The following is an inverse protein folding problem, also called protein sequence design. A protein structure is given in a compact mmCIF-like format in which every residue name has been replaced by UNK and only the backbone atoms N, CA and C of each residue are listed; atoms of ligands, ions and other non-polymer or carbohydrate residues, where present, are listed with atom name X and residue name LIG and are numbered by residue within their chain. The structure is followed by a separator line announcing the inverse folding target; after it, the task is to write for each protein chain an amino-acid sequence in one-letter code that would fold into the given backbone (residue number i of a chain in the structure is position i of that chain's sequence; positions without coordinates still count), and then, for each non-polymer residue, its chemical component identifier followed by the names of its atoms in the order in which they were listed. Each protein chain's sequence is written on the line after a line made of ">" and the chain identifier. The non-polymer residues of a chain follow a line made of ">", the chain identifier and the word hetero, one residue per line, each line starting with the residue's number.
data_IF_472953116934
#
_entry.id   IF_472953116934
#
_cell.length_a   1.000
_cell.length_b   1.000
_cell.length_c   1.000
_cell.angle_alpha   90.00
_cell.angle_beta   90.00
_cell.angle_gamma   90.00
#
_symmetry.space_group_name_H-M   'P 1'
#
loop_
_entity.id
_entity.type
_entity.pdbx_description
1 polymer ?
#
# COMPACT_ATOMS: atom_id res chain seq x y z
N UNK A 1 71.75 22.72 -6.85
CA UNK A 1 70.23 22.43 -7.32
C UNK A 1 69.47 21.23 -7.21
N UNK A 2 69.09 20.92 -5.64
CA UNK A 2 68.62 19.89 -5.45
C UNK A 2 67.10 19.63 -5.70
N UNK A 3 66.61 18.99 -6.62
CA UNK A 3 65.20 19.07 -6.93
C UNK A 3 64.15 18.07 -5.82
N UNK A 4 63.93 18.63 -5.27
CA UNK A 4 62.74 18.17 -3.97
C UNK A 4 61.70 17.19 -4.92
N UNK A 5 61.86 16.13 -5.32
CA UNK A 5 60.12 15.40 -5.89
C UNK A 5 58.94 14.84 -4.67
N UNK A 6 57.90 15.84 -4.64
CA UNK A 6 56.52 15.67 -4.14
C UNK A 6 55.92 14.47 -4.39
N UNK A 7 55.95 13.11 -3.71
CA UNK A 7 54.83 12.66 -4.02
C UNK A 7 53.81 12.76 -3.78
N UNK A 8 52.81 12.60 -4.51
CA UNK A 8 51.38 12.70 -3.48
C UNK A 8 50.99 11.28 -4.18
N UNK A 9 50.27 11.54 -2.80
CA UNK A 9 49.38 9.90 -2.57
C UNK A 9 48.12 10.27 -2.61
N UNK A 10 47.48 9.84 -3.91
CA UNK A 10 46.37 9.59 -4.03
C UNK A 10 45.71 8.43 -3.31
N UNK A 11 44.95 8.82 -2.00
CA UNK A 11 44.40 8.37 -1.88
C UNK A 11 42.80 7.80 -2.36
N UNK A 12 42.71 6.29 -3.09
CA UNK A 12 41.50 5.40 -3.21
C UNK A 12 40.59 5.70 -2.16
N UNK A 13 39.71 6.65 -2.08
CA UNK A 13 38.51 5.83 -1.11
C UNK A 13 37.59 4.80 -1.62
N UNK A 14 37.72 3.64 -1.60
CA UNK A 14 36.25 2.81 -1.83
C UNK A 14 35.40 3.16 -0.83
N UNK A 15 34.49 3.46 -1.87
CA UNK A 15 32.70 3.29 -1.46
C UNK A 15 32.80 1.91 -1.10
N UNK A 16 32.18 1.66 0.00
CA UNK A 16 31.49 0.64 0.44
C UNK A 16 30.27 0.32 -0.12
N UNK A 17 29.62 -0.50 -0.76
CA UNK A 17 28.17 -0.10 -0.86
C UNK A 17 27.57 -0.58 0.23
N UNK A 18 26.30 0.49 0.28
CA UNK A 18 25.67 0.36 1.67
C UNK A 18 24.48 -1.03 1.28
N UNK A 19 24.88 -1.75 1.96
CA UNK A 19 24.28 -2.97 2.06
C UNK A 19 22.72 -2.63 2.61
N UNK A 20 22.06 -3.29 1.63
CA UNK A 20 20.32 -3.40 1.93
C UNK A 20 20.10 -3.98 3.34
N UNK A 21 19.96 -3.36 4.31
CA UNK A 21 19.45 -3.86 6.28
C UNK A 21 18.05 -4.52 5.87
N UNK A 22 17.93 -5.58 5.03
CA UNK A 22 16.63 -6.27 5.37
C UNK A 22 16.73 -7.40 6.34
N UNK A 23 15.32 -7.71 6.85
CA UNK A 23 15.41 -9.02 8.08
C UNK A 23 15.58 -10.17 6.96
N UNK A 24 15.74 -11.17 7.63
CA UNK A 24 16.09 -12.59 6.74
C UNK A 24 14.62 -13.18 6.44
N UNK A 25 14.31 -13.42 5.83
CA UNK A 25 12.81 -14.32 5.30
C UNK A 25 12.81 -15.00 6.50
N UNK A 26 11.35 -15.00 7.14
CA UNK A 26 10.69 -15.62 7.98
C UNK A 26 11.13 -14.82 9.30
N UNK A 27 11.46 -13.71 9.85
CA UNK A 27 11.73 -12.97 10.43
C UNK A 27 10.77 -12.28 10.54
N UNK A 28 9.72 -11.96 9.77
CA UNK A 28 8.56 -11.00 9.29
C UNK A 28 7.80 -11.26 9.40
N UNK A 29 6.73 -11.24 10.20
CA UNK A 29 5.40 -12.13 10.46
C UNK A 29 4.15 -11.44 10.65
N UNK A 30 2.86 -11.73 9.70
CA UNK A 30 1.73 -10.77 10.06
C UNK A 30 1.24 -12.12 11.11
N UNK A 31 0.85 -11.70 12.92
CA UNK A 31 0.77 -11.88 13.83
C UNK A 31 -0.54 -11.66 14.17
N UNK A 32 -1.25 -10.90 13.21
CA UNK A 32 -2.98 -10.44 13.25
C UNK A 32 -3.17 -9.13 12.28
N UNK A 33 -4.53 -9.88 11.90
CA UNK A 33 -5.43 -9.05 10.67
C UNK A 33 -6.63 -8.49 11.21
N UNK A 34 -7.06 -7.27 11.65
CA UNK A 34 -8.11 -6.66 11.55
C UNK A 34 -8.62 -6.21 10.86
N UNK A 35 -9.73 -6.28 9.79
CA UNK A 35 -10.36 -5.07 8.62
C UNK A 35 -12.23 -5.16 9.06
N UNK A 36 -12.66 -3.73 9.07
CA UNK A 36 -13.72 -3.15 8.97
C UNK A 36 -13.58 -2.08 8.18
N UNK A 37 -15.21 -2.31 7.61
CA UNK A 37 -15.45 -1.74 6.93
C UNK A 37 -16.63 -2.32 5.77
N UNK A 38 -17.68 -1.32 4.85
CA UNK A 38 -18.50 -1.25 4.13
C UNK A 38 -17.94 -2.65 2.68
N UNK A 39 -16.48 -2.33 2.71
CA UNK A 39 -15.57 -3.32 1.32
C UNK A 39 -14.74 -3.96 2.00
N UNK A 40 -15.06 -4.40 3.56
CA UNK A 40 -14.48 -5.29 4.11
C UNK A 40 -15.22 -6.11 5.16
N UNK A 41 -16.07 -6.57 5.09
CA UNK A 41 -17.04 -7.54 6.11
C UNK A 41 -15.64 -8.02 6.74
N UNK A 42 -16.29 -8.55 8.34
CA UNK A 42 -15.72 -9.34 9.03
C UNK A 42 -15.15 -10.62 8.61
N UNK A 43 -13.91 -11.10 7.94
CA UNK A 43 -13.90 -12.51 7.04
C UNK A 43 -13.91 -12.66 5.84
N UNK A 44 -13.56 -11.33 5.64
CA UNK A 44 -13.52 -10.64 3.93
C UNK A 44 -12.09 -10.17 3.50
N UNK A 45 -11.36 -10.19 4.51
CA UNK A 45 -10.09 -9.80 4.13
C UNK A 45 -8.76 -10.45 4.66
N UNK A 46 -7.83 -10.69 3.40
CA UNK A 46 -7.16 -11.60 3.88
C UNK A 46 -5.47 -10.69 3.82
N UNK A 47 -4.29 -11.30 4.58
CA UNK A 47 -2.71 -10.55 4.95
C UNK A 47 -2.22 -11.86 4.38
N UNK A 48 -1.02 -11.82 3.92
CA UNK A 48 -0.15 -12.47 3.96
C UNK A 48 1.46 -11.47 3.65
N UNK A 49 2.36 -11.92 4.10
CA UNK A 49 3.98 -11.60 3.44
C UNK A 49 4.62 -12.51 2.75
N UNK A 50 5.39 -11.89 1.90
CA UNK A 50 6.18 -12.65 0.58
C UNK A 50 7.49 -13.36 1.54
N UNK A 51 7.94 -14.60 0.85
CA UNK A 51 9.33 -15.21 1.22
C UNK A 51 10.67 -13.77 1.76
N UNK A 52 10.65 -13.20 1.27
CA UNK A 52 11.36 -11.71 1.23
C UNK A 52 11.34 -11.23 2.24
N UNK A 53 9.92 -11.00 3.17
CA UNK A 53 9.76 -10.23 4.53
C UNK A 53 9.55 -8.70 4.11
N UNK A 54 9.55 -8.61 2.61
CA UNK A 54 9.66 -7.19 1.91
C UNK A 54 8.34 -6.65 1.35
N UNK A 55 7.45 -7.94 1.13
CA UNK A 55 6.15 -7.41 0.43
C UNK A 55 4.87 -7.95 1.20
N UNK A 56 3.91 -7.07 1.63
CA UNK A 56 2.61 -7.72 2.11
C UNK A 56 1.43 -7.40 1.15
N UNK A 57 0.86 -8.36 1.15
CA UNK A 57 -0.62 -8.43 0.43
C UNK A 57 -1.71 -8.15 1.69
N UNK A 58 -2.52 -7.76 0.88
CA UNK A 58 -3.89 -7.77 1.56
C UNK A 58 -4.85 -7.72 0.40
N UNK A 59 -5.44 -9.11 0.36
CA UNK A 59 -6.82 -9.60 -0.43
C UNK A 59 -8.08 -9.29 0.01
N UNK A 60 -8.76 -8.84 -0.52
CA UNK A 60 -10.58 -8.30 -0.59
C UNK A 60 -11.16 -9.50 -1.50
N UNK A 61 -12.41 -9.95 -1.14
CA UNK A 61 -13.47 -10.94 -1.84
C UNK A 61 -14.66 -9.88 -2.14
N UNK A 62 -14.97 -9.13 -1.49
CA UNK A 62 -16.25 -8.35 -1.18
C UNK A 62 -15.46 -6.48 -1.64
N UNK A 63 -14.72 -6.08 -2.30
CA UNK A 63 -14.68 -4.15 -2.28
C UNK A 63 -15.05 -4.00 -3.95
N UNK A 64 -16.20 -4.05 -3.87
CA UNK A 64 -16.86 -3.64 -4.94
C UNK A 64 -17.99 -2.59 -4.86
N UNK A 65 -17.78 -1.53 -5.49
CA UNK A 65 -18.99 -0.48 -5.78
C UNK A 65 -19.74 -0.44 -6.96
N UNK A 66 -20.68 -0.10 -6.82
CA UNK A 66 -21.95 0.04 -8.04
C UNK A 66 -22.37 1.00 -7.80
N UNK A 67 -23.13 1.69 -9.10
CA UNK A 67 -24.14 2.94 -9.53
C UNK A 67 -24.94 2.17 -10.75
N UNK A 68 -26.10 2.48 -10.77
CA UNK A 68 -27.32 2.21 -11.35
C UNK A 68 -28.64 1.86 -11.00
N UNK A 69 -29.75 1.71 -11.73
CA UNK A 69 -30.78 2.01 -11.65
C UNK A 69 -31.70 1.51 -10.25
N UNK A 70 -30.62 0.12 -9.69
CA UNK A 70 -31.03 -0.52 -8.79
C UNK A 70 -30.07 -0.19 -7.67
N UNK A 71 -29.30 0.40 -7.78
CA UNK A 71 -28.05 0.92 -6.54
C UNK A 71 -28.38 1.64 -5.80
N UNK A 72 -28.40 1.97 -4.54
CA UNK A 72 -28.45 2.90 -3.36
C UNK A 72 -26.90 3.91 -3.71
N UNK A 73 -27.44 4.86 -2.73
CA UNK A 73 -26.10 5.46 -2.48
C UNK A 73 -25.08 5.33 -1.88
N UNK A 74 -25.18 4.05 -1.07
CA UNK A 74 -24.47 3.15 -0.18
C UNK A 74 -23.77 2.30 -0.89
N UNK A 75 -24.10 1.88 -2.01
CA UNK A 75 -23.31 0.77 -2.89
C UNK A 75 -22.48 1.59 -3.66
N UNK A 76 -22.41 3.21 -4.02
CA UNK A 76 -21.47 3.79 -4.78
C UNK A 76 -20.34 4.29 -4.18
N UNK A 77 -20.43 3.60 -2.74
CA UNK A 77 -19.26 4.04 -1.69
C UNK A 77 -18.95 2.89 -0.85
N UNK A 78 -17.43 2.40 -0.66
CA UNK A 78 -17.32 1.56 -0.13
C UNK A 78 -16.06 1.97 0.89
N UNK A 79 -15.84 1.62 1.80
CA UNK A 79 -14.30 1.94 2.65
C UNK A 79 -13.92 0.89 3.49
N UNK A 80 -12.91 0.33 3.83
CA UNK A 80 -12.11 -0.31 4.69
C UNK A 80 -10.89 0.16 5.68
N UNK A 81 -10.70 0.00 6.41
CA UNK A 81 -9.86 0.22 7.19
C UNK A 81 -9.00 -1.29 7.84
N UNK A 82 -8.19 -1.64 7.20
CA UNK A 82 -6.96 -2.50 7.86
C UNK A 82 -5.99 -2.35 8.51
N UNK A 83 -6.41 -3.29 9.47
CA UNK A 83 -4.71 -2.88 10.76
C UNK A 83 -3.87 -4.35 10.51
N UNK A 84 -2.61 -4.65 10.42
CA UNK A 84 -2.10 -5.27 10.47
C UNK A 84 -0.79 -5.47 11.27
N UNK A 85 -0.84 -6.29 12.01
CA UNK A 85 -0.08 -6.17 13.46
C UNK A 85 1.11 -7.30 12.84
N UNK A 86 2.55 -7.00 12.50
CA UNK A 86 3.65 -7.19 12.26
C UNK A 86 4.80 -7.37 13.11
N UNK A 87 5.05 -8.29 13.20
CA UNK A 87 6.55 -9.34 14.07
C UNK A 87 7.74 -9.03 13.37
N UNK A 88 8.54 -8.20 13.54
CA UNK A 88 10.17 -8.35 13.12
C UNK A 88 11.07 -8.29 14.11
N UNK A 89 12.29 -8.64 13.41
CA UNK A 89 13.46 -8.47 14.51
C UNK A 89 13.89 -7.41 15.30
N UNK A 90 14.04 -7.23 16.59
CA UNK A 90 14.26 -5.99 17.06
C UNK A 90 15.64 -5.63 16.86
N UNK A 91 15.72 -4.00 16.49
CA UNK A 91 16.70 -3.03 16.02
C UNK A 91 16.70 -2.16 15.19
N UNK A 92 15.42 -3.16 13.92
CA UNK A 92 14.95 -2.88 13.00
C UNK A 92 13.69 -1.75 13.28
N UNK A 93 13.47 -0.99 12.08
CA UNK A 93 12.37 -0.62 11.70
C UNK A 93 11.96 -0.06 10.56
N UNK A 94 10.54 0.02 9.68
CA UNK A 94 10.43 -0.52 8.46
C UNK A 94 9.14 0.89 7.63
N UNK A 95 9.20 0.85 7.08
CA UNK A 95 8.29 1.99 6.27
C UNK A 95 7.67 1.30 5.13
N UNK A 96 6.78 1.62 4.57
CA UNK A 96 6.31 1.28 3.38
C UNK A 96 6.72 2.49 2.32
N UNK A 97 6.99 2.11 1.28
CA UNK A 97 7.86 2.77 0.22
C UNK A 97 6.92 2.85 -0.94
N UNK A 98 6.35 1.50 -1.38
CA UNK A 98 5.29 1.39 -2.91
C UNK A 98 4.23 0.62 -2.19
N UNK A 99 2.97 1.16 -3.09
CA UNK A 99 1.52 0.40 -2.80
C UNK A 99 0.81 0.08 -3.93
N UNK A 100 0.83 -0.65 -4.75
CA UNK A 100 0.29 -0.88 -5.69
C UNK A 100 -1.48 -1.51 -5.50
N UNK A 101 -2.64 -1.06 -5.93
CA UNK A 101 -3.94 -1.36 -5.68
C UNK A 101 -4.28 -1.86 -7.28
N UNK A 102 -4.61 -3.02 -7.15
CA UNK A 102 -5.24 -3.25 -8.73
C UNK A 102 -6.52 -3.26 -8.41
N UNK A 103 -7.33 -2.93 -9.85
CA UNK A 103 -8.79 -3.11 -10.05
C UNK A 103 -9.43 -3.21 -11.19
N UNK A 104 -10.95 -3.26 -11.27
CA UNK A 104 -11.61 -3.11 -12.61
C UNK A 104 -12.35 -2.17 -12.88
N UNK A 105 -12.34 -1.26 -13.63
CA UNK A 105 -13.31 -0.05 -13.38
C UNK A 105 -14.29 -0.13 -15.06
N UNK A 106 -15.61 -0.25 -14.92
CA UNK A 106 -16.36 0.07 -16.00
C UNK A 106 -17.43 1.32 -15.31
N UNK A 107 -16.93 2.61 -16.33
CA UNK A 107 -17.75 3.50 -16.07
C UNK A 107 -18.33 4.16 -17.00
N UNK A 108 -19.44 4.63 -17.17
CA UNK A 108 -20.36 5.31 -18.34
C UNK A 108 -20.07 7.01 -18.26
N UNK A 109 -20.13 7.11 -19.58
CA UNK A 109 -19.86 8.51 -19.73
C UNK A 109 -20.49 10.02 -18.72
N UNK A 110 -19.89 10.58 -17.72
CA UNK A 110 -19.82 11.50 -16.66
C UNK A 110 -19.87 10.92 -15.65
N UNK A 111 -19.69 9.83 -15.40
CA UNK A 111 -18.95 9.06 -14.21
C UNK A 111 -17.81 9.09 -13.85
N UNK A 112 -17.31 9.30 -12.49
CA UNK A 112 -15.92 9.21 -12.15
C UNK A 112 -15.98 7.76 -10.84
N UNK A 113 -15.03 7.44 -11.16
CA UNK A 113 -14.80 6.54 -10.18
C UNK A 113 -13.27 6.74 -9.25
N UNK A 114 -13.07 7.21 -8.04
CA UNK A 114 -11.64 7.63 -7.01
C UNK A 114 -11.67 6.09 -6.16
N UNK A 115 -10.54 5.62 -6.45
CA UNK A 115 -9.44 4.88 -5.81
C UNK A 115 -8.90 5.67 -4.66
N UNK A 116 -8.65 6.03 -3.62
CA UNK A 116 -8.18 6.17 -2.58
C UNK A 116 -7.41 5.45 -0.99
N UNK A 117 -6.09 5.69 -0.46
CA UNK A 117 -5.70 4.59 0.33
C UNK A 117 -4.61 5.59 1.42
N UNK A 118 -4.93 5.84 2.64
CA UNK A 118 -3.84 6.48 3.26
C UNK A 118 -3.41 5.64 3.96
N UNK A 119 -2.24 5.25 4.68
CA UNK A 119 -1.48 4.76 5.59
C UNK A 119 -0.68 5.36 7.01
N UNK A 120 -0.09 4.65 7.93
CA UNK A 120 -0.13 5.63 9.07
C UNK A 120 0.29 4.01 10.05
N UNK A 121 1.37 4.22 10.93
CA UNK A 121 1.91 3.40 12.27
C UNK A 121 0.66 4.06 13.29
N UNK A 122 0.63 3.13 13.75
CA UNK A 122 -0.18 3.08 15.64
C UNK A 122 1.13 3.72 16.06
N UNK A 123 1.03 5.49 16.94
CA UNK A 123 1.70 5.67 17.95
C UNK A 123 3.02 6.11 16.99
N UNK A 124 2.72 6.02 15.24
CA UNK A 124 3.56 6.85 14.99
C UNK A 124 3.53 8.21 14.38
N UNK A 125 4.19 8.75 14.16
CA UNK A 125 3.61 11.09 13.51
C UNK A 125 3.41 10.85 12.17
N UNK A 126 1.98 11.00 11.93
CA UNK A 126 1.11 11.33 10.16
C UNK A 126 1.05 10.09 9.70
N UNK A 127 0.20 10.64 8.80
CA UNK A 127 -0.20 9.77 7.53
C UNK A 127 0.46 10.10 6.25
N UNK A 128 0.51 9.12 5.01
CA UNK A 128 0.40 9.62 3.77
C UNK A 128 -0.69 8.78 3.23
N UNK A 129 -0.95 9.71 2.01
CA UNK A 129 -2.06 9.71 0.89
C UNK A 129 -2.18 9.26 -0.05
N UNK A 130 -2.47 8.28 -0.82
CA UNK A 130 -2.55 8.32 -2.37
C UNK A 130 -3.92 8.36 -3.10
N UNK A 131 -4.37 8.71 -4.25
CA UNK A 131 -5.34 8.50 -4.83
C UNK A 131 -5.25 8.68 -6.36
N UNK A 132 -6.07 7.72 -7.01
CA UNK A 132 -6.29 7.92 -8.19
C UNK A 132 -7.91 7.64 -8.70
N UNK A 133 -7.69 8.19 -9.80
CA UNK A 133 -9.09 8.92 -10.42
C UNK A 133 -9.41 8.57 -11.77
N UNK A 134 -10.50 7.56 -12.08
CA UNK A 134 -10.89 7.10 -13.54
C UNK A 134 -12.14 7.99 -13.70
N UNK A 135 -12.21 8.60 -14.95
CA UNK A 135 -13.18 9.10 -15.38
C UNK A 135 -13.82 8.28 -16.68
N UNK A 136 -15.29 7.99 -16.64
CA UNK A 136 -15.72 7.54 -17.85
C UNK A 136 -16.25 8.05 -19.34
N UNK A 137 -16.02 7.38 -20.38
CA UNK A 137 -16.45 6.41 -20.67
C UNK A 137 -15.15 5.29 -20.58
N UNK A 138 -15.31 4.07 -20.07
CA UNK A 138 -14.13 3.76 -19.71
C UNK A 138 -14.58 2.32 -19.07
N UNK A 139 -13.53 1.27 -19.58
CA UNK A 139 -13.93 -0.40 -19.46
C UNK A 139 -12.34 -0.63 -19.29
N UNK A 140 -11.62 -0.65 -17.92
CA UNK A 140 -10.20 -1.19 -18.15
C UNK A 140 -9.83 -1.62 -16.58
N UNK A 141 -9.08 -2.81 -16.79
CA UNK A 141 -7.96 -2.86 -15.22
C UNK A 141 -7.43 -1.95 -15.31
N UNK A 142 -7.51 -1.34 -14.09
CA UNK A 142 -6.10 -0.26 -13.94
C UNK A 142 -5.46 -0.85 -12.65
N UNK A 143 -4.16 -0.27 -12.40
CA UNK A 143 -3.31 -0.17 -11.61
C UNK A 143 -3.01 1.24 -10.40
N UNK A 144 -3.08 1.61 -9.46
CA UNK A 144 -2.40 2.45 -9.07
C UNK A 144 -1.14 2.30 -8.09
N UNK A 145 -0.20 2.41 -8.50
CA UNK A 145 0.71 2.74 -8.27
C UNK A 145 1.28 3.91 -7.67
N UNK A 146 1.61 4.03 -6.48
CA UNK A 146 1.97 5.13 -6.32
C UNK A 146 3.53 5.17 -5.10
N UNK A 147 4.63 5.65 -5.84
CA UNK A 147 5.65 5.54 -4.30
C UNK A 147 5.23 6.79 -3.55
N UNK A 148 5.32 6.37 -2.42
CA UNK A 148 4.52 7.07 -1.08
C UNK A 148 6.31 7.53 -0.32
N UNK A 149 6.44 8.83 -1.02
CA UNK A 149 7.68 9.40 -0.38
C UNK A 149 7.45 9.15 1.24
N UNK A 150 7.88 8.53 1.82
CA UNK A 150 7.82 7.87 3.53
C UNK A 150 8.01 8.81 3.89
N UNK A 151 7.64 9.30 4.76
CA UNK A 151 7.68 10.36 6.14
C UNK A 151 7.75 9.33 7.65
N UNK A 152 6.70 8.06 6.92
CA UNK A 152 6.32 7.58 8.28
C UNK A 152 7.05 6.23 8.89
N UNK A 153 7.55 5.98 9.79
CA UNK A 153 8.20 4.58 10.04
C UNK A 153 7.94 4.40 11.18
N UNK A 154 8.18 3.06 11.65
CA UNK A 154 7.55 2.12 12.82
C UNK A 154 8.25 2.33 13.92
N UNK A 155 7.42 2.51 15.03
CA UNK A 155 8.98 2.66 16.21
C UNK A 155 9.99 2.00 16.24
N UNK A 156 11.13 2.40 16.79
CA UNK A 156 12.28 2.01 17.13
C UNK A 156 12.17 1.22 18.38
N UNK A 157 12.59 0.04 18.20
CA UNK A 157 13.36 -0.38 19.56
C UNK A 157 12.09 -2.01 19.96
N UNK A 158 10.70 -1.38 19.68
CA UNK A 158 9.87 -2.77 19.18
C UNK A 158 10.08 -3.63 18.35
N UNK A 159 9.65 -4.87 18.39
CA UNK A 159 9.76 -5.79 17.64
C UNK A 159 8.53 -6.22 16.78
N UNK A 160 7.07 -5.35 17.39
CA UNK A 160 6.17 -5.39 16.05
C UNK A 160 5.56 -4.10 16.33
N UNK A 161 5.14 -3.73 15.19
CA UNK A 161 4.25 -2.85 14.57
C UNK A 161 2.86 -2.94 14.11
N UNK A 162 1.78 -1.98 14.23
CA UNK A 162 0.42 -1.93 13.92
C UNK A 162 0.39 -0.85 12.40
N UNK A 163 0.40 -1.40 11.45
CA UNK A 163 0.37 -0.86 9.97
C UNK A 163 -1.47 -0.66 10.01
N UNK A 164 -1.30 0.40 10.10
CA UNK A 164 -3.25 0.78 9.41
C UNK A 164 -3.26 1.48 8.12
N UNK A 165 -3.98 1.04 7.24
CA UNK A 165 -4.69 0.95 6.12
C UNK A 165 -6.17 1.65 5.78
N UNK A 166 -5.99 2.72 5.60
CA UNK A 166 -7.42 3.54 5.57
C UNK A 166 -7.67 3.38 4.29
N UNK A 167 -8.54 2.54 3.54
CA UNK A 167 -9.20 2.64 1.76
C UNK A 167 -10.29 3.23 1.52
N UNK A 168 -11.06 3.81 0.77
CA UNK A 168 -12.13 4.17 -0.27
C UNK A 168 -12.39 3.83 -1.81
N UNK A 169 -12.99 3.12 -2.04
CA UNK A 169 -13.38 3.31 -3.34
C UNK A 169 -15.03 4.09 -3.63
N UNK A 170 -14.91 5.10 -4.63
CA UNK A 170 -16.10 5.56 -4.65
C UNK A 170 -16.71 5.66 -6.08
N UNK A 171 -18.01 5.87 -6.74
CA UNK A 171 -18.43 6.32 -8.22
C UNK A 171 -19.25 7.61 -7.72
N UNK A 172 -18.89 8.62 -8.70
CA UNK A 172 -19.47 9.70 -8.92
C UNK A 172 -20.44 10.28 -10.09
N UNK A 173 -21.28 10.68 -10.25
CA UNK A 173 -22.77 10.59 -9.22
C UNK A 173 -23.25 9.23 -8.44
N UNK A 174 -23.76 9.32 -7.32
CA UNK A 174 -23.91 8.09 -6.77
C UNK A 174 -25.34 7.52 -7.07
N UNK A 175 -25.70 8.66 -7.80
CA UNK A 175 -27.31 8.50 -8.28
C UNK A 175 -27.35 8.69 -9.94
N UNK A 176 -26.70 7.54 -10.17
CA UNK A 176 -26.34 7.36 -12.22
C UNK A 176 -27.27 6.92 -12.39
N UNK A 177 -28.25 6.82 -12.96
CA UNK A 177 -29.14 6.04 -13.66
C UNK A 177 -28.77 5.08 -15.14
N UNK A 178 -27.13 4.86 -15.47
CA UNK A 178 -26.09 4.49 -16.11
C UNK A 178 -25.58 3.87 -15.19
N UNK A 179 -25.85 2.68 -15.50
CA UNK A 179 -24.66 1.57 -14.51
C UNK A 179 -23.20 1.92 -14.81
N UNK A 180 -22.49 1.28 -13.60
CA UNK A 180 -21.09 2.09 -13.90
C UNK A 180 -20.87 0.84 -12.09
N UNK A 181 -19.17 0.52 -12.34
CA UNK A 181 -18.90 -0.74 -11.53
C UNK A 181 -17.32 -0.24 -11.44
N UNK A 182 -16.88 -0.18 -10.13
CA UNK A 182 -15.53 -0.48 -9.93
C UNK A 182 -15.22 -1.63 -8.52
N UNK A 183 -14.48 -2.17 -8.72
CA UNK A 183 -13.33 -3.10 -7.56
C UNK A 183 -12.29 -2.58 -7.68
N UNK A 184 -11.65 -3.14 -6.57
CA UNK A 184 -10.38 -3.47 -5.30
C UNK A 184 -9.99 -4.45 -6.29
N UNK A 185 -9.29 -5.12 -7.35
CA UNK A 185 -9.13 -6.31 -7.09
C UNK A 185 -7.77 -6.66 -8.21
N UNK A 186 -7.50 -8.23 -8.19
CA UNK A 186 -6.24 -8.26 -8.90
C UNK A 186 -6.55 -9.21 -10.03
N UNK A 187 -6.34 -9.41 -11.37
CA UNK A 187 -6.74 -10.54 -12.47
C UNK A 187 -6.85 -11.60 -12.13
N UNK A 188 -6.80 -11.92 -11.03
CA UNK A 188 -6.72 -13.72 -10.98
C UNK A 188 -8.15 -13.58 -9.93
N UNK A 189 -9.32 -12.61 -9.81
CA UNK A 189 -10.38 -12.51 -9.27
C UNK A 189 -10.00 -12.92 -7.70
N UNK A 190 -9.39 -12.70 -7.17
CA UNK A 190 -8.66 -12.07 -5.46
C UNK A 190 -8.38 -10.17 -5.49
N UNK A 191 -8.95 -9.65 -4.76
CA UNK A 191 -8.64 -8.29 -4.58
C UNK A 191 -7.61 -7.80 -3.68
N UNK A 192 -6.14 -7.55 -4.21
CA UNK A 192 -4.88 -7.30 -3.94
C UNK A 192 -4.46 -5.51 -3.40
N UNK A 193 -3.92 -5.48 -2.42
CA UNK A 193 -3.23 -4.14 -2.14
C UNK A 193 -1.87 -4.61 -2.08
N UNK A 194 -0.93 -4.52 -2.47
CA UNK A 194 0.73 -4.98 -2.37
C UNK A 194 1.50 -3.88 -1.69
N UNK A 195 2.14 -3.78 -0.38
CA UNK A 195 2.88 -3.36 0.02
C UNK A 195 4.55 -3.38 0.14
N UNK A 196 5.57 -2.66 -0.60
CA UNK A 196 6.92 -2.82 -0.34
C UNK A 196 7.23 -2.41 0.84
N UNK A 197 7.64 -2.88 1.37
CA UNK A 197 8.51 -2.83 2.84
C UNK A 197 10.51 -2.21 2.58
N UNK A 198 10.40 -0.68 2.90
CA UNK A 198 12.03 -0.83 3.63
C UNK A 198 12.39 -0.75 4.56
N UNK A 199 13.39 -1.60 5.05
CA UNK A 199 14.02 -1.08 6.42
C UNK A 199 15.02 -0.94 6.71
N UNK A 200 15.39 -0.37 7.91
CA UNK A 200 16.80 0.53 8.53
C UNK A 200 16.80 0.01 9.87
N UNK A 201 18.27 0.26 10.31
CA UNK A 201 18.21 0.12 11.74
C UNK A 201 17.85 1.12 13.04
N UNK A 202 17.35 1.14 13.65
CA UNK A 202 17.13 2.00 14.98
C UNK A 202 18.85 2.21 14.86
#
# INVERSE_FOLDING_TARGET
>A
MKLLASLVFLGLATATPIEAIAPSPNEVKIVGISAIGSGCPVGHAFATVDSTGTIFDVAFDQYIVEVGPNSSASDARKNCRVSLNIEFPQGLQFSVVDTTFSGYASLASGQTGTCRAAYSFSGGGGSVAAQKTIRGPVETNYEMNEQVDLVTWSQCGDYTAILNVNSEVRISPPSSTAKGLMTVDSFDGRLHVQFMANWRRC
#
